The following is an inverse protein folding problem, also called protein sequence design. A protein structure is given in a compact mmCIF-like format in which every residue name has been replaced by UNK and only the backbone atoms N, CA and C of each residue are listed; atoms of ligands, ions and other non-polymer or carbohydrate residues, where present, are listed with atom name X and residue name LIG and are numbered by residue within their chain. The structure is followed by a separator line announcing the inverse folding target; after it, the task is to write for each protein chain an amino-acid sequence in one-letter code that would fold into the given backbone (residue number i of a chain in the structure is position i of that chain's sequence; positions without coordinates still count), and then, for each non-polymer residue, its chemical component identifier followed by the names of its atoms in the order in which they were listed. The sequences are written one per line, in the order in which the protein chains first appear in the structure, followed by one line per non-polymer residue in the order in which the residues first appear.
data_IF_660349809155
#
_entry.id   IF_660349809155
#
_cell.length_a   1.000
_cell.length_b   1.000
_cell.length_c   1.000
_cell.angle_alpha   90.00
_cell.angle_beta   90.00
_cell.angle_gamma   90.00
#
_symmetry.space_group_name_H-M   'P 1'
#
loop_
_entity.id
_entity.type
_entity.pdbx_description
1 polymer ?
#
# COMPACT_ATOMS: atom_id res chain seq x y z
N UNK A 1 12.90 15.58 17.53
CA UNK A 1 12.31 15.64 16.26
C UNK A 1 12.02 14.26 15.84
N UNK A 2 10.17 13.61 16.25
CA UNK A 2 9.99 12.40 15.51
C UNK A 2 10.33 12.28 14.11
N UNK A 3 10.52 10.99 13.52
CA UNK A 3 11.21 10.46 12.56
C UNK A 3 9.39 10.64 11.74
N UNK A 4 9.08 11.64 10.63
CA UNK A 4 8.44 11.20 10.25
C UNK A 4 7.95 10.25 9.34
N UNK A 5 7.12 9.39 9.45
CA UNK A 5 6.97 7.75 9.16
C UNK A 5 6.78 8.17 7.79
N UNK A 6 7.47 7.68 6.28
CA UNK A 6 7.03 7.80 5.13
C UNK A 6 7.00 6.84 4.34
N UNK A 7 5.37 6.58 4.08
CA UNK A 7 5.18 5.25 2.55
C UNK A 7 5.91 5.44 1.90
N UNK A 8 6.24 4.39 1.02
CA UNK A 8 6.71 4.24 0.02
C UNK A 8 6.04 4.25 -1.29
N UNK A 9 7.00 5.39 -2.32
CA UNK A 9 5.99 5.94 -3.37
C UNK A 9 4.84 5.19 -4.16
N UNK A 10 4.32 5.70 -4.51
CA UNK A 10 2.67 4.78 -5.24
C UNK A 10 3.51 4.16 -6.80
N UNK A 11 4.51 4.19 -7.03
CA UNK A 11 5.50 3.46 -8.00
C UNK A 11 6.79 2.48 -7.49
N UNK A 12 6.63 2.16 -6.21
CA UNK A 12 7.56 1.08 -5.71
C UNK A 12 7.99 0.11 -6.26
N UNK A 13 9.47 -0.17 -6.71
CA UNK A 13 9.50 -1.01 -7.66
C UNK A 13 10.24 -2.00 -6.81
N UNK A 14 10.47 -2.19 -5.61
CA UNK A 14 11.22 -3.01 -4.67
C UNK A 14 10.77 -4.50 -4.58
N UNK A 15 9.57 -4.87 -5.31
CA UNK A 15 9.33 -6.03 -5.64
C UNK A 15 8.67 -6.38 -7.07
N UNK A 16 9.43 -7.21 -7.82
CA UNK A 16 9.16 -7.15 -8.88
C UNK A 16 7.59 -7.83 -9.60
N UNK A 17 7.63 -8.54 -8.40
CA UNK A 17 6.48 -9.83 -8.52
C UNK A 17 5.05 -8.86 -8.42
N UNK A 18 4.99 -7.71 -7.28
CA UNK A 18 4.03 -6.88 -6.78
C UNK A 18 3.97 -5.89 -7.70
N UNK A 19 5.04 -5.41 -8.48
CA UNK A 19 4.84 -4.26 -9.19
C UNK A 19 4.10 -4.69 -10.36
N UNK A 20 4.38 -5.82 -10.94
CA UNK A 20 3.99 -6.76 -12.38
C UNK A 20 2.18 -6.67 -11.99
N UNK A 21 1.58 -7.27 -10.75
CA UNK A 21 1.30 -7.49 -10.21
C UNK A 21 -0.07 -6.35 -10.65
N UNK A 22 0.15 -5.35 -9.76
CA UNK A 22 -0.38 -4.17 -10.21
C UNK A 22 -0.28 -3.11 -11.22
N UNK A 23 0.96 -3.49 -12.09
CA UNK A 23 0.23 -2.98 -13.78
C UNK A 23 -1.02 -3.81 -14.30
N UNK A 24 -0.72 -5.05 -14.09
CA UNK A 24 -1.37 -5.71 -14.46
C UNK A 24 -3.04 -5.06 -14.06
N UNK A 25 -3.06 -5.02 -12.75
CA UNK A 25 -5.03 -4.27 -12.41
C UNK A 25 -4.89 -3.33 -12.56
N UNK A 26 -4.09 -2.80 -12.88
CA UNK A 26 -4.18 -1.07 -13.67
C UNK A 26 -4.79 -1.34 -15.44
N UNK A 27 -4.41 -2.07 -15.67
CA UNK A 27 -4.99 -2.12 -16.80
C UNK A 27 -6.64 -2.87 -16.68
N UNK A 28 -6.71 -3.81 -15.70
CA UNK A 28 -7.64 -4.56 -15.48
C UNK A 28 -9.24 -3.38 -14.82
N UNK A 29 -8.23 -2.87 -13.84
CA UNK A 29 -9.01 -1.93 -13.01
C UNK A 29 -8.58 -0.53 -13.09
N UNK A 30 -8.98 0.23 -14.24
CA UNK A 30 -8.30 1.62 -13.60
C UNK A 30 -7.91 2.42 -12.43
N UNK A 31 -9.54 2.84 -12.68
CA UNK A 31 -10.00 3.52 -10.87
C UNK A 31 -9.80 2.65 -10.06
N UNK A 32 -9.35 1.35 -9.48
CA UNK A 32 -8.56 1.09 -8.33
C UNK A 32 -7.62 1.47 -8.22
N UNK A 33 -7.60 1.30 -6.78
CA UNK A 33 -6.01 2.61 -5.81
C UNK A 33 -4.79 1.66 -6.86
N UNK A 34 -4.47 0.25 -6.67
CA UNK A 34 -3.08 -0.26 -7.61
C UNK A 34 -2.03 0.12 -7.03
N UNK A 35 -2.14 0.66 -6.30
CA UNK A 35 -0.47 0.96 -5.55
C UNK A 35 -0.58 0.23 -3.89
N UNK A 36 0.81 0.60 -3.45
CA UNK A 36 1.06 0.23 -2.14
C UNK A 36 0.01 1.23 -1.35
N UNK A 37 -0.31 0.60 -0.11
CA UNK A 37 -1.40 1.04 0.61
C UNK A 37 -0.98 1.61 1.56
N UNK A 38 -1.37 3.00 1.75
CA UNK A 38 -0.47 3.76 3.27
C UNK A 38 -0.72 3.14 4.43
N UNK A 39 -0.05 3.33 5.56
CA UNK A 39 -0.65 3.23 6.78
C UNK A 39 -1.16 4.61 7.70
N UNK A 40 -2.14 3.88 8.22
CA UNK A 40 -3.23 4.79 9.20
C UNK A 40 -3.60 5.18 10.23
N UNK A 41 -3.29 5.96 10.84
CA UNK A 41 -3.48 6.22 12.56
C UNK A 41 -2.43 6.98 12.88
N UNK A 42 -2.48 7.42 14.37
CA UNK A 42 -2.08 8.31 14.70
C UNK A 42 -0.54 7.65 15.76
N UNK A 43 0.71 8.76 14.88
CA UNK A 43 2.21 8.19 15.22
C UNK A 43 2.42 7.49 16.63
N UNK A 44 1.46 8.56 17.58
CA UNK A 44 1.57 8.59 19.00
C UNK A 44 0.57 7.39 19.46
N UNK A 45 0.13 6.52 18.64
CA UNK A 45 -1.02 5.40 19.10
C UNK A 45 0.30 4.34 19.99
N UNK A 46 -0.79 3.64 21.19
CA UNK A 46 -0.40 3.29 22.28
C UNK A 46 -0.30 1.57 21.97
N UNK A 47 -0.71 1.12 20.75
CA UNK A 47 -0.90 -0.01 20.16
C UNK A 47 -1.25 -0.42 18.32
N UNK A 48 -0.50 -0.93 17.77
CA UNK A 48 -0.61 -1.05 16.34
C UNK A 48 -0.99 -2.46 15.60
N UNK A 49 -1.53 -2.48 15.05
CA UNK A 49 -2.72 -3.80 14.49
C UNK A 49 -1.55 -4.05 13.26
N UNK A 50 -0.92 -5.36 12.89
CA UNK A 50 -0.10 -5.45 11.66
C UNK A 50 -0.82 -6.33 10.80
N UNK A 51 -0.97 -6.51 9.99
CA UNK A 51 -1.75 -7.04 8.90
C UNK A 51 -0.71 -7.77 8.33
N UNK A 52 -0.92 -8.62 7.15
CA UNK A 52 -0.21 -9.52 6.57
C UNK A 52 0.20 -8.74 5.11
N UNK A 53 -1.06 -8.54 4.33
CA UNK A 53 -1.02 -8.27 3.08
C UNK A 53 -2.16 -6.88 2.65
N UNK A 54 -2.36 -6.40 1.76
CA UNK A 54 -3.32 -5.71 1.36
C UNK A 54 -4.62 -6.96 0.17
N UNK A 55 -5.48 -6.71 0.82
CA UNK A 55 -6.49 -7.46 0.51
C UNK A 55 -7.19 -7.00 -1.48
N UNK A 56 -7.18 -7.86 -2.34
CA UNK A 56 -7.32 -7.06 -4.15
C UNK A 56 -8.49 -6.61 -4.18
N UNK A 57 -9.44 -6.92 -3.12
CA UNK A 57 -10.88 -6.27 -3.28
C UNK A 57 -10.97 -5.36 -2.07
N UNK A 58 -10.21 -5.36 -1.00
CA UNK A 58 -10.36 -4.47 0.17
C UNK A 58 -9.63 -3.26 0.18
N UNK A 59 -8.65 -3.29 0.22
CA UNK A 59 -7.31 -2.23 0.45
C UNK A 59 -7.05 -1.41 -0.93
N UNK A 60 -7.19 -2.35 -2.04
CA UNK A 60 -6.76 -2.42 -3.89
C UNK A 60 -8.39 -0.77 -4.00
N UNK A 61 -9.33 -0.61 -3.61
CA UNK A 61 -10.25 -0.05 -3.86
C UNK A 61 -10.13 1.43 -3.33
#
# INVERSE_FOLDING_TARGET
MAALFQDPPRECPLCPRLAAFRADNRAAYPDWHNAPVPAFGPLDARLLIVGLAPGLRGANR
#
